data_IF_347238655446
#
_entry.id   IF_347238655446
#
_cell.length_a   1.000
_cell.length_b   1.000
_cell.length_c   1.000
_cell.angle_alpha   90.00
_cell.angle_beta   90.00
_cell.angle_gamma   90.00
#
_symmetry.space_group_name_H-M   'P 1'
#
loop_
_entity.id
_entity.type
_entity.pdbx_description
1 polymer ?
#
# COMPACT_ATOMS: atom_id res chain seq x y z
N UNK A 1 -20.57 -26.52 5.49
CA UNK A 1 -21.90 -26.97 6.06
C UNK A 1 -22.39 -25.27 7.01
N UNK A 2 -23.53 -24.96 6.87
CA UNK A 2 -23.85 -23.67 7.34
C UNK A 2 -24.51 -24.58 8.81
N UNK A 3 -23.70 -23.77 9.88
CA UNK A 3 -24.13 -24.63 11.52
C UNK A 3 -24.56 -22.96 11.91
N UNK A 4 -25.65 -23.73 12.75
CA UNK A 4 -26.40 -22.64 13.75
C UNK A 4 -27.63 -22.88 13.54
N UNK A 5 -28.23 -21.84 14.64
CA UNK A 5 -29.56 -21.99 14.90
C UNK A 5 -30.34 -21.58 13.56
N UNK A 6 -29.99 -20.78 12.92
CA UNK A 6 -30.49 -20.58 11.22
C UNK A 6 -29.92 -21.38 10.57
N UNK A 7 -28.89 -22.29 10.14
CA UNK A 7 -28.68 -23.29 9.10
C UNK A 7 -28.98 -23.89 8.25
N UNK A 8 -29.31 -23.74 7.33
CA UNK A 8 -30.37 -24.72 6.35
C UNK A 8 -29.68 -26.26 6.29
N UNK A 9 -28.60 -26.24 7.20
CA UNK A 9 -27.98 -27.97 6.93
C UNK A 9 -27.35 -28.42 5.40
N UNK A 10 -27.21 -27.33 4.23
CA UNK A 10 -26.60 -27.78 2.93
C UNK A 10 -25.51 -27.75 3.28
N UNK A 11 -24.19 -28.70 2.57
CA UNK A 11 -23.29 -28.50 2.19
C UNK A 11 -22.96 -28.36 1.21
N UNK A 12 -21.74 -27.03 0.52
CA UNK A 12 -21.48 -26.83 -0.52
C UNK A 12 -19.80 -28.10 -0.44
N UNK A 13 -19.98 -29.31 -1.42
CA UNK A 13 -19.19 -30.22 -1.41
C UNK A 13 -18.19 -29.97 -2.32
N UNK A 14 -17.02 -29.88 -2.01
CA UNK A 14 -16.14 -30.11 -3.15
C UNK A 14 -15.27 -31.37 -4.04
N UNK A 15 -15.26 -30.95 -5.03
CA UNK A 15 -14.87 -31.88 -5.80
C UNK A 15 -13.89 -33.36 -5.38
N UNK A 16 -13.73 -34.38 -5.31
CA UNK A 16 -14.69 -35.38 -6.07
C UNK A 16 -15.90 -35.63 -5.63
N UNK A 17 -16.58 -35.28 -3.82
CA UNK A 17 -17.01 -35.32 -3.39
C UNK A 17 -18.96 -34.87 -3.54
N UNK A 18 -20.05 -35.65 -3.40
CA UNK A 18 -20.93 -34.89 -3.26
C UNK A 18 -21.60 -35.93 -2.11
N UNK A 19 -23.27 -36.04 -2.29
CA UNK A 19 -24.05 -35.79 -0.96
C UNK A 19 -25.07 -35.16 -0.44
N UNK A 20 -25.57 -34.88 0.90
CA UNK A 20 -25.85 -34.04 1.50
C UNK A 20 -24.72 -33.73 2.66
N UNK A 21 -23.91 -35.31 3.20
CA UNK A 21 -22.92 -34.58 3.65
C UNK A 21 -21.03 -34.61 3.31
N UNK A 22 -21.28 -34.72 2.28
CA UNK A 22 -19.84 -34.72 1.15
C UNK A 22 -19.18 -35.67 1.56
N UNK A 23 -19.64 -37.10 1.58
CA UNK A 23 -19.29 -38.18 2.38
C UNK A 23 -19.29 -39.28 1.03
N UNK A 24 -19.85 -38.89 0.27
CA UNK A 24 -19.93 -40.02 -1.18
C UNK A 24 -18.61 -39.59 -2.29
N UNK A 25 -18.07 -40.40 -2.96
CA UNK A 25 -17.17 -40.04 -3.99
C UNK A 25 -17.72 -40.14 -5.13
N UNK A 26 -17.97 -39.09 -5.89
CA UNK A 26 -18.40 -39.56 -7.26
C UNK A 26 -17.60 -38.95 -8.58
N UNK A 27 -17.27 -40.22 -9.60
CA UNK A 27 -16.69 -39.84 -10.51
C UNK A 27 -17.44 -39.09 -11.86
N UNK A 28 -18.46 -38.98 -11.40
CA UNK A 28 -18.88 -37.88 -12.03
C UNK A 28 -18.66 -36.10 -11.80
N UNK A 29 -18.19 -35.94 -10.16
CA UNK A 29 -17.88 -34.71 -9.75
C UNK A 29 -16.30 -34.47 -10.09
N UNK A 30 -15.51 -35.51 -10.48
CA UNK A 30 -13.89 -35.69 -10.33
C UNK A 30 -13.57 -34.66 -11.54
N UNK A 31 -14.33 -34.15 -12.39
CA UNK A 31 -13.85 -32.99 -13.64
C UNK A 31 -14.23 -31.70 -13.51
N UNK A 32 -15.08 -31.61 -12.18
CA UNK A 32 -15.35 -30.05 -11.59
C UNK A 32 -13.96 -29.65 -10.97
N UNK A 33 -13.39 -28.14 -11.36
CA UNK A 33 -12.42 -27.69 -10.83
C UNK A 33 -12.39 -27.43 -9.42
N UNK A 34 -11.10 -27.03 -8.99
CA UNK A 34 -11.09 -27.13 -7.36
C UNK A 34 -11.72 -25.83 -6.76
N UNK A 35 -11.88 -25.80 -5.94
CA UNK A 35 -13.02 -24.28 -5.22
C UNK A 35 -14.28 -24.61 -6.34
N UNK A 36 -14.93 -25.02 -6.64
CA UNK A 36 -16.28 -25.43 -7.22
C UNK A 36 -17.14 -26.40 -5.88
N UNK A 37 -18.47 -26.33 -5.81
CA UNK A 37 -19.59 -27.09 -5.22
C UNK A 37 -20.32 -27.88 -7.24
N UNK A 38 -19.83 -29.30 -6.54
CA UNK A 38 -21.15 -30.18 -7.57
C UNK A 38 -22.22 -30.50 -6.95
N UNK A 39 -23.46 -30.35 -8.22
CA UNK A 39 -25.01 -30.02 -7.60
C UNK A 39 -25.23 -31.16 -8.60
N UNK A 40 -25.70 -32.57 -7.99
CA UNK A 40 -26.14 -33.22 -8.52
C UNK A 40 -25.22 -34.86 -9.00
N UNK A 41 -26.16 -35.94 -8.65
CA UNK A 41 -25.28 -37.26 -9.20
C UNK A 41 -25.69 -37.57 -10.39
N UNK A 42 -26.94 -37.07 -11.18
CA UNK A 42 -27.46 -37.27 -12.64
C UNK A 42 -27.10 -37.19 -14.03
N UNK A 43 -27.53 -36.79 -14.89
CA UNK A 43 -27.30 -36.39 -16.11
C UNK A 43 -26.96 -34.94 -15.76
N UNK A 44 -27.80 -34.42 -15.38
CA UNK A 44 -27.84 -32.89 -15.15
C UNK A 44 -26.11 -32.07 -13.84
N UNK A 45 -25.14 -32.98 -13.99
CA UNK A 45 -24.11 -32.60 -13.18
C UNK A 45 -23.51 -31.17 -13.47
N UNK A 46 -23.47 -30.26 -12.78
CA UNK A 46 -23.34 -29.08 -12.90
C UNK A 46 -22.56 -28.49 -11.78
N UNK A 47 -21.12 -27.97 -12.54
CA UNK A 47 -19.89 -27.27 -11.62
C UNK A 47 -20.16 -25.80 -11.24
N UNK A 48 -20.82 -25.65 -9.52
CA UNK A 48 -20.73 -23.79 -9.80
C UNK A 48 -19.59 -23.75 -8.76
N UNK A 49 -18.73 -22.08 -8.91
CA UNK A 49 -17.83 -21.79 -8.22
C UNK A 49 -18.35 -21.56 -6.66
N UNK A 50 -17.80 -22.23 -5.79
CA UNK A 50 -17.85 -21.63 -4.65
C UNK A 50 -18.47 -19.85 -4.09
N UNK A 51 -18.87 -19.85 -3.09
CA UNK A 51 -18.80 -18.38 -2.77
C UNK A 51 -17.50 -17.81 -2.71
N UNK A 52 -17.12 -16.46 -3.04
CA UNK A 52 -15.74 -15.99 -2.87
C UNK A 52 -14.94 -16.57 -4.12
N UNK A 53 -15.48 -17.36 -5.07
CA UNK A 53 -14.52 -17.85 -6.48
C UNK A 53 -15.49 -17.21 -7.40
N UNK A 54 -14.70 -17.24 -8.70
CA UNK A 54 -15.55 -16.78 -10.02
C UNK A 54 -14.76 -18.39 -11.50
N UNK A 55 -15.59 -17.77 -11.96
CA UNK A 55 -15.17 -18.93 -13.18
C UNK A 55 -14.23 -18.19 -14.10
N UNK A 56 -13.57 -18.88 -14.52
CA UNK A 56 -12.75 -18.61 -15.52
C UNK A 56 -13.29 -18.52 -16.85
N UNK A 57 -12.35 -18.37 -18.42
CA UNK A 57 -12.93 -18.60 -19.52
C UNK A 57 -12.66 -20.24 -19.69
N UNK A 58 -11.61 -20.69 -19.09
CA UNK A 58 -11.06 -22.18 -19.16
C UNK A 58 -12.10 -23.30 -18.25
N UNK A 59 -12.96 -22.33 -17.27
CA UNK A 59 -14.34 -23.25 -16.43
C UNK A 59 -13.30 -23.56 -14.98
N UNK A 60 -12.59 -22.76 -14.54
CA UNK A 60 -11.79 -22.84 -13.59
C UNK A 60 -12.42 -22.05 -12.39
N UNK A 61 -12.35 -22.02 -11.23
CA UNK A 61 -12.80 -21.59 -10.18
C UNK A 61 -11.72 -20.86 -9.81
N UNK A 62 -11.52 -19.48 -9.78
CA UNK A 62 -10.23 -19.14 -9.16
C UNK A 62 -10.95 -17.82 -7.92
N UNK A 63 -10.07 -17.16 -7.25
CA UNK A 63 -10.96 -16.40 -5.91
C UNK A 63 -11.10 -15.29 -6.54
N UNK A 64 -11.97 -14.20 -6.33
CA UNK A 64 -12.80 -13.05 -7.02
C UNK A 64 -11.46 -12.26 -6.87
N UNK A 65 -10.77 -12.09 -5.98
CA UNK A 65 -9.45 -11.05 -6.00
C UNK A 65 -8.05 -12.59 -6.12
N UNK A 66 -7.92 -12.60 -7.42
CA UNK A 66 -6.68 -13.35 -7.41
C UNK A 66 -5.47 -11.95 -7.92
N UNK A 67 -4.38 -12.61 -7.52
CA UNK A 67 -2.46 -11.77 -8.36
C UNK A 67 -2.91 -11.97 -10.00
N UNK A 68 -3.28 -10.55 -9.80
CA UNK A 68 -3.47 -9.61 -11.20
C UNK A 68 -4.50 -9.07 -11.56
N UNK A 69 -5.49 -9.31 -10.54
CA UNK A 69 -7.41 -8.47 -10.39
C UNK A 69 -6.79 -7.00 -10.56
N UNK A 70 -5.66 -6.53 -9.17
CA UNK A 70 -4.86 -5.73 -8.80
C UNK A 70 -4.09 -4.56 -8.98
N UNK A 71 -3.99 -3.75 -8.85
CA UNK A 71 -2.17 -3.67 -8.48
C UNK A 71 -1.77 -3.79 -7.04
N UNK A 72 -0.38 -4.30 -7.13
CA UNK A 72 0.18 -4.59 -5.88
C UNK A 72 -0.20 -3.68 -4.64
N UNK A 73 -0.23 -2.60 -4.78
CA UNK A 73 -0.82 -1.76 -3.94
C UNK A 73 -2.33 -1.52 -3.35
N UNK A 74 -3.12 -1.93 -4.60
CA UNK A 74 -4.24 -2.24 -4.68
C UNK A 74 -5.26 -2.66 -3.92
N UNK A 75 -6.52 -3.03 -3.25
CA UNK A 75 -7.01 -3.63 -2.11
C UNK A 75 -8.45 -3.95 -3.07
N UNK A 76 -8.70 -5.23 -3.30
CA UNK A 76 -9.73 -6.36 -3.83
C UNK A 76 -10.58 -6.35 -3.08
N UNK A 77 -11.95 -5.49 -3.32
CA UNK A 77 -13.43 -5.97 -2.96
C UNK A 77 -14.07 -6.54 -3.88
N UNK A 78 -15.34 -7.23 -3.73
CA UNK A 78 -16.53 -7.92 -4.43
C UNK A 78 -17.48 -7.63 -4.03
N UNK A 79 -18.73 -7.49 -5.28
CA UNK A 79 -20.13 -7.60 -4.81
C UNK A 79 -20.26 -8.53 -5.48
N UNK A 80 -21.01 -10.11 -4.90
CA UNK A 80 -21.13 -10.81 -5.93
C UNK A 80 -20.28 -11.46 -6.86
N UNK A 81 -20.33 -11.26 -8.08
CA UNK A 81 -19.40 -11.55 -9.17
C UNK A 81 -18.55 -10.54 -9.69
N UNK A 82 -18.53 -8.95 -9.40
CA UNK A 82 -18.24 -7.59 -9.67
C UNK A 82 -17.30 -7.42 -8.92
N UNK A 83 -15.58 -7.11 -9.32
CA UNK A 83 -14.49 -6.69 -9.03
C UNK A 83 -14.48 -5.04 -8.73
N UNK A 84 -13.88 -5.04 -7.97
CA UNK A 84 -14.28 -3.61 -7.44
C UNK A 84 -12.11 -3.07 -6.85
N UNK A 85 -11.69 -2.56 -7.42
CA UNK A 85 -9.99 -2.19 -6.64
C UNK A 85 -10.32 -0.93 -6.49
N UNK A 86 -9.45 -0.73 -5.55
CA UNK A 86 -9.39 0.73 -5.01
C UNK A 86 -8.24 0.91 -4.55
N UNK A 87 -7.07 1.98 -4.50
CA UNK A 87 -5.84 1.84 -4.18
C UNK A 87 -5.53 2.07 -1.65
N UNK A 88 -4.75 1.00 -1.92
CA UNK A 88 -4.54 0.77 -0.23
C UNK A 88 -3.85 2.30 0.02
N UNK A 89 -4.43 2.54 1.65
CA UNK A 89 -4.48 3.88 2.21
C UNK A 89 -2.47 4.21 1.90
N UNK A 90 -2.42 5.82 1.64
CA UNK A 90 -1.29 6.24 1.16
C UNK A 90 -1.07 6.29 -0.29
N UNK A 91 -1.83 5.47 -0.95
CA UNK A 91 -1.84 5.69 -2.15
C UNK A 91 -3.03 6.11 -3.17
N UNK A 92 -2.70 6.72 -4.12
CA UNK A 92 -4.20 7.25 -5.66
C UNK A 92 -3.37 6.76 -6.80
N UNK A 93 -4.77 6.58 -7.28
CA UNK A 93 -4.81 6.44 -8.76
C UNK A 93 -6.46 5.41 -8.70
N UNK A 94 -6.44 4.54 -9.15
CA UNK A 94 -8.06 3.75 -9.71
C UNK A 94 -8.33 2.20 -9.57
N UNK A 95 -6.95 1.76 -8.39
CA UNK A 95 -6.89 0.38 -7.88
C UNK A 95 -6.67 -0.22 -9.05
N UNK A 96 -6.16 -0.39 -10.31
CA UNK A 96 -5.76 -1.27 -11.05
C UNK A 96 -4.30 -0.82 -11.08
N UNK A 97 -3.73 0.78 -10.86
CA UNK A 97 -2.73 1.47 -11.06
C UNK A 97 -2.89 1.87 -9.90
N UNK A 98 -2.17 1.79 -8.97
CA UNK A 98 -1.36 2.34 -7.66
C UNK A 98 -0.35 3.29 -7.57
N UNK A 99 -0.32 4.77 -7.69
CA UNK A 99 0.79 5.36 -7.36
C UNK A 99 1.11 6.00 -5.99
N UNK A 100 2.25 6.11 -5.35
CA UNK A 100 2.18 6.72 -4.08
C UNK A 100 1.96 8.12 -3.83
N UNK A 101 1.18 8.60 -3.25
CA UNK A 101 0.60 9.97 -2.73
C UNK A 101 2.43 10.54 -2.49
N UNK A 102 2.32 12.03 -3.38
CA UNK A 102 3.72 12.53 -2.74
C UNK A 102 3.18 13.21 -1.93
N UNK A 103 3.10 13.56 -0.90
CA UNK A 103 2.70 15.17 -0.58
C UNK A 103 3.47 16.00 -0.54
N UNK A 104 5.36 16.20 -0.72
CA UNK A 104 5.79 16.66 -1.51
C UNK A 104 5.44 17.72 -2.55
N UNK A 105 4.97 16.99 -3.27
CA UNK A 105 4.02 17.99 -4.77
C UNK A 105 3.41 19.17 -4.07
N UNK A 106 2.81 19.08 -3.05
CA UNK A 106 2.00 20.25 -2.40
C UNK A 106 2.41 21.07 -1.38
N UNK A 107 2.60 22.26 -1.64
CA UNK A 107 3.34 23.01 -0.90
C UNK A 107 4.27 22.58 0.28
N UNK A 108 5.28 21.91 -0.18
CA UNK A 108 6.70 21.50 0.26
C UNK A 108 6.58 20.68 0.70
N UNK A 109 5.25 19.49 1.07
CA UNK A 109 5.24 18.59 2.00
C UNK A 109 4.85 19.48 3.20
N UNK A 110 4.36 20.89 3.67
CA UNK A 110 4.44 21.39 4.93
C UNK A 110 6.23 21.56 5.52
N UNK A 111 6.77 21.70 4.55
CA UNK A 111 8.33 22.29 4.92
C UNK A 111 8.54 23.31 4.69
N UNK A 112 9.29 24.28 5.58
CA UNK A 112 10.22 25.22 5.39
C UNK A 112 11.26 25.51 4.47
N UNK A 113 10.15 26.28 3.08
CA UNK A 113 10.20 26.73 1.63
C UNK A 113 11.92 26.82 1.49
N UNK A 114 12.13 28.03 2.55
CA UNK A 114 13.43 28.67 2.23
C UNK A 114 14.58 28.41 2.96
N UNK A 115 14.61 27.52 3.37
CA UNK A 115 15.80 26.70 3.97
C UNK A 115 15.99 25.20 3.89
N UNK A 116 14.61 24.42 3.91
CA UNK A 116 14.46 23.14 3.27
C UNK A 116 13.73 22.52 2.34
N UNK A 117 13.99 21.34 1.74
CA UNK A 117 13.59 20.63 0.88
C UNK A 117 12.81 19.50 1.38
N UNK A 118 11.66 19.25 0.98
CA UNK A 118 10.66 17.88 1.29
C UNK A 118 11.26 16.59 0.49
N UNK A 119 11.46 15.71 1.03
CA UNK A 119 12.05 14.42 0.76
C UNK A 119 10.73 13.67 1.06
N UNK A 120 10.19 12.24 0.08
CA UNK A 120 9.43 11.60 0.11
C UNK A 120 10.28 10.09 0.57
N UNK A 121 9.49 9.80 2.33
CA UNK A 121 9.74 8.62 2.79
C UNK A 121 9.34 7.11 2.39
N UNK A 122 7.87 7.56 1.81
CA UNK A 122 6.70 6.30 1.24
C UNK A 122 5.79 6.97 1.08
N UNK A 123 4.63 6.18 0.84
CA UNK A 123 3.15 6.71 0.26
C UNK A 123 2.48 7.45 1.40
N UNK A 124 2.49 8.78 1.15
CA UNK A 124 1.84 9.74 1.97
C UNK A 124 2.61 9.97 3.18
N UNK A 125 3.93 9.47 2.73
CA UNK A 125 4.96 10.12 4.03
C UNK A 125 5.98 10.52 3.81
N UNK A 126 6.11 12.30 4.27
CA UNK A 126 7.91 12.73 4.11
C UNK A 126 8.65 13.09 5.44
N UNK A 127 9.50 13.60 5.06
CA UNK A 127 10.34 14.30 6.08
C UNK A 127 11.11 16.08 5.35
N UNK A 128 11.29 16.85 6.05
CA UNK A 128 12.44 17.67 5.58
C UNK A 128 13.71 17.59 5.78
N UNK A 129 14.41 17.85 5.09
CA UNK A 129 15.82 18.21 4.89
C UNK A 129 16.30 19.32 4.33
N UNK A 130 17.60 19.68 5.83
CA UNK A 130 18.39 21.25 5.30
C UNK A 130 18.91 20.76 3.66
N UNK A 131 18.63 22.33 3.29
CA UNK A 131 19.39 22.40 2.14
C UNK A 131 20.84 22.73 2.22
N UNK A 132 21.39 22.51 1.32
CA UNK A 132 23.31 22.22 1.72
C UNK A 132 23.83 23.52 2.52
N UNK A 133 24.55 23.07 3.46
CA UNK A 133 25.09 23.89 4.50
C UNK A 133 24.57 24.29 5.36
N UNK A 134 22.85 23.89 5.78
CA UNK A 134 22.43 24.32 6.64
C UNK A 134 22.62 23.47 8.17
N UNK A 135 22.20 23.63 9.06
CA UNK A 135 21.64 22.76 10.26
C UNK A 135 20.25 22.79 10.43
N UNK A 136 19.81 21.89 11.53
CA UNK A 136 18.46 21.92 11.73
C UNK A 136 18.34 23.12 13.06
N UNK A 137 17.39 23.76 13.10
CA UNK A 137 17.35 24.59 14.01
C UNK A 137 16.54 23.63 15.39
N UNK A 138 16.67 23.88 16.91
CA UNK A 138 15.86 22.96 17.12
C UNK A 138 16.54 21.56 17.18
N UNK A 139 17.10 20.97 16.14
CA UNK A 139 17.32 19.50 16.41
C UNK A 139 16.69 18.86 15.21
N UNK A 140 15.92 19.57 14.33
CA UNK A 140 14.94 19.13 13.70
C UNK A 140 14.18 20.08 12.41
N UNK A 141 14.75 19.09 10.80
CA UNK A 141 14.31 20.26 9.90
C UNK A 141 12.79 20.79 10.14
N UNK A 142 12.12 20.18 10.30
CA UNK A 142 10.66 20.30 10.29
C UNK A 142 10.60 22.01 11.14
N UNK A 143 11.33 22.33 11.76
CA UNK A 143 11.47 23.79 12.28
C UNK A 143 12.58 24.92 11.57
N UNK A 144 12.39 24.01 10.06
CA UNK A 144 13.26 25.02 9.76
C UNK A 144 15.50 24.76 9.96
N UNK A 145 16.25 25.38 8.95
CA UNK A 145 17.20 25.05 8.93
C UNK A 145 18.33 26.85 9.27
N UNK A 146 19.11 26.74 9.33
CA UNK A 146 20.07 28.12 9.47
C UNK A 146 21.46 27.33 9.03
N UNK A 147 22.27 28.67 8.82
CA UNK A 147 23.49 27.88 7.73
C UNK A 147 24.53 27.77 8.72
N UNK A 148 25.44 26.92 8.64
CA UNK A 148 26.39 25.89 9.72
C UNK A 148 27.58 27.27 10.11
N UNK A 149 27.92 27.42 11.45
CA UNK A 149 28.96 28.55 11.85
C UNK A 149 30.03 28.06 11.06
N UNK A 150 30.53 28.81 10.23
CA UNK A 150 32.19 29.07 10.20
C UNK A 150 32.88 28.99 11.08
N UNK A 151 32.24 29.93 11.97
CA UNK A 151 33.20 30.69 12.56
C UNK A 151 33.47 29.73 14.00
N UNK A 152 34.55 29.47 14.30
CA UNK A 152 34.85 28.95 15.87
C UNK A 152 35.71 29.65 16.82
N UNK A 153 36.50 28.93 17.82
CA UNK A 153 37.20 29.63 18.93
C UNK A 153 38.21 30.33 18.02
N UNK A 154 39.32 29.36 17.57
CA UNK A 154 40.49 30.16 16.74
C UNK A 154 40.42 30.56 15.07
N UNK A 155 38.82 30.95 14.58
CA UNK A 155 38.35 31.40 13.25
C UNK A 155 38.68 33.00 13.00
N UNK A 156 38.81 34.01 14.12
CA UNK A 156 39.22 35.13 14.00
C UNK A 156 39.93 35.61 15.31
N UNK A 157 40.64 36.60 15.14
CA UNK A 157 41.31 37.21 16.54
C UNK A 157 40.57 37.90 17.65
N UNK A 158 41.06 37.33 18.59
CA UNK A 158 39.86 37.92 20.06
C UNK A 158 39.65 39.61 20.03
N UNK A 159 39.79 40.25 18.80
CA UNK A 159 39.18 41.82 18.73
C UNK A 159 38.67 42.10 17.64
N UNK A 160 38.54 41.20 16.75
CA UNK A 160 37.46 40.65 15.75
C UNK A 160 36.41 39.88 15.86
N UNK A 161 35.01 40.45 15.75
CA UNK A 161 33.44 39.35 15.21
C UNK A 161 33.72 38.48 13.89
N UNK A 162 33.25 37.53 14.77
CA UNK A 162 33.24 36.80 13.41
C UNK A 162 31.69 36.31 13.31
N UNK A 163 31.26 36.37 11.86
CA UNK A 163 30.10 36.36 11.20
C UNK A 163 30.34 35.29 10.07
N UNK A 164 29.07 34.79 9.85
CA UNK A 164 29.20 33.51 8.85
C UNK A 164 28.59 33.58 7.40
N UNK A 165 29.17 34.28 6.57
CA UNK A 165 28.67 35.10 5.20
C UNK A 165 27.98 33.49 4.31
N UNK A 166 26.91 33.80 3.64
CA UNK A 166 26.23 33.13 2.56
C UNK A 166 26.86 32.57 2.11
N UNK A 167 27.93 32.40 1.58
CA UNK A 167 29.15 31.61 1.12
C UNK A 167 29.71 30.36 2.22
N UNK A 168 29.24 30.48 3.23
CA UNK A 168 29.44 29.47 4.48
C UNK A 168 30.71 30.18 4.67
N UNK A 169 31.53 31.02 4.44
CA UNK A 169 32.74 31.44 4.98
C UNK A 169 32.87 32.49 5.87
N UNK A 170 33.77 32.21 7.04
CA UNK A 170 34.06 32.81 7.94
C UNK A 170 34.45 34.37 7.92
N UNK A 171 34.11 35.82 7.96
CA UNK A 171 34.02 37.07 7.95
C UNK A 171 34.62 37.51 9.00
N UNK A 172 35.74 37.62 9.54
CA UNK A 172 35.98 38.74 10.88
C UNK A 172 35.79 40.19 10.86
N UNK A 173 35.27 41.13 10.97
CA UNK A 173 34.99 42.23 11.16
C UNK A 173 35.66 43.01 12.80
N UNK A 174 37.08 43.55 12.20
CA UNK A 174 37.63 44.20 13.30
C UNK A 174 37.09 45.81 13.96
N UNK A 175 36.58 45.71 15.18
CA UNK A 175 36.34 46.48 15.79
C UNK A 175 37.76 47.48 16.56
#
# INVERSE_FOLDING_TARGET
CNSGSDGDGQCLCQPPYSGPRCDQVSSKCSHCSSYSHCNGDGEATSCECLPGYRKTAEGTCTGVCSAGDCDANGQCSSEGAKISCSCKQGYEGNGKVCIPINPCSKDNGGCPSNSTYCVLKGPDKSSCECMLGLSPIGGSAESGCQLVSACGEDTCHSTAVCRTGLDGRARCDCT
#
